data_IF_402590279265
#
_entry.id   IF_402590279265
#
_cell.length_a   1.000
_cell.length_b   1.000
_cell.length_c   1.000
_cell.angle_alpha   90.00
_cell.angle_beta   90.00
_cell.angle_gamma   90.00
#
_symmetry.space_group_name_H-M   'P 1'
#
loop_
_entity.id
_entity.type
_entity.pdbx_description
1 polymer ?
#
# COMPACT_ATOMS: atom_id res chain seq x y z
N UNK A 1 -27.76 22.98 -22.63
CA UNK A 1 -26.46 22.50 -21.84
C UNK A 1 -26.36 21.51 -22.07
N UNK A 2 -25.00 21.48 -21.57
CA UNK A 2 -24.05 20.41 -22.39
C UNK A 2 -23.22 19.94 -21.41
N UNK A 3 -23.59 18.58 -21.82
CA UNK A 3 -22.99 17.51 -20.90
C UNK A 3 -21.99 17.48 -20.87
N UNK A 4 -20.73 17.21 -19.96
CA UNK A 4 -19.65 16.44 -20.25
C UNK A 4 -19.37 15.12 -20.37
N UNK A 5 -19.27 14.42 -21.39
CA UNK A 5 -18.72 13.06 -21.43
C UNK A 5 -17.70 13.32 -20.96
N UNK A 6 -17.63 12.12 -19.96
CA UNK A 6 -16.40 11.36 -19.61
C UNK A 6 -15.76 11.05 -20.90
N UNK A 7 -14.33 11.47 -21.11
CA UNK A 7 -13.52 11.01 -22.13
C UNK A 7 -13.38 9.69 -21.55
N UNK A 8 -13.57 8.47 -22.72
CA UNK A 8 -13.22 7.54 -22.12
C UNK A 8 -11.74 7.84 -21.44
N UNK A 9 -10.90 6.77 -20.73
CA UNK A 9 -9.17 6.81 -20.34
C UNK A 9 -8.92 6.10 -21.68
N UNK A 10 -7.16 6.85 -22.28
CA UNK A 10 -6.68 6.65 -23.21
C UNK A 10 -6.20 5.28 -23.45
N UNK A 11 -6.24 4.53 -23.90
CA UNK A 11 -5.83 2.77 -23.24
C UNK A 11 -4.83 2.53 -23.14
N UNK A 12 -3.52 3.34 -22.78
CA UNK A 12 -2.77 3.14 -21.76
C UNK A 12 -2.62 3.48 -20.41
N UNK A 13 -3.41 4.14 -20.24
CA UNK A 13 -4.22 4.85 -18.50
C UNK A 13 -4.82 3.56 -18.33
N UNK A 14 -5.90 3.01 -18.97
CA UNK A 14 -6.69 2.20 -18.63
C UNK A 14 -6.19 0.87 -18.20
N UNK A 15 -5.21 0.42 -19.24
CA UNK A 15 -4.42 -0.59 -18.69
C UNK A 15 -3.68 -0.15 -17.42
N UNK A 16 -2.43 1.00 -16.95
CA UNK A 16 -2.36 1.01 -16.25
C UNK A 16 -3.27 1.05 -14.34
N UNK A 17 -4.20 1.85 -15.24
CA UNK A 17 -5.31 2.12 -14.23
C UNK A 17 -5.88 0.36 -13.13
N UNK A 18 -5.47 -0.71 -14.47
CA UNK A 18 -6.20 -2.37 -13.89
C UNK A 18 -4.79 -2.94 -13.21
N UNK A 19 -3.96 -2.31 -13.62
CA UNK A 19 -2.36 -2.58 -13.29
C UNK A 19 -1.90 -2.46 -11.35
N UNK A 20 -2.21 -0.90 -11.09
CA UNK A 20 -2.63 0.04 -10.09
C UNK A 20 -3.68 -0.59 -9.29
N UNK A 21 -4.95 -1.31 -9.91
CA UNK A 21 -5.66 -1.67 -8.74
C UNK A 21 -5.23 -2.74 -8.00
N UNK A 22 -5.10 -3.91 -8.86
CA UNK A 22 -4.34 -4.71 -9.14
C UNK A 22 -3.35 -4.80 -7.83
N UNK A 23 -2.19 -4.12 -7.84
CA UNK A 23 -1.24 -3.47 -6.63
C UNK A 23 -2.33 -3.10 -5.44
N UNK A 24 -2.85 -2.44 -5.45
CA UNK A 24 -3.62 -1.75 -4.64
C UNK A 24 -4.27 -2.74 -3.41
N UNK A 25 -5.20 -3.46 -4.27
CA UNK A 25 -5.98 -4.92 -3.30
C UNK A 25 -4.55 -5.65 -2.58
N UNK A 26 -3.56 -5.73 -3.10
CA UNK A 26 -1.79 -6.31 -2.45
C UNK A 26 -1.86 -5.57 -1.53
N UNK A 27 -1.67 -4.40 -1.42
CA UNK A 27 -1.35 -3.73 -0.02
C UNK A 27 -2.66 -3.12 0.47
N UNK A 28 -3.90 -3.44 0.74
CA UNK A 28 -5.13 -3.46 1.15
C UNK A 28 -4.95 -4.46 2.15
N UNK A 29 -4.44 -6.15 0.84
CA UNK A 29 -4.07 -7.15 1.84
C UNK A 29 -2.90 -7.27 3.13
N UNK A 30 -1.68 -6.85 2.84
CA UNK A 30 -0.76 -6.23 3.67
C UNK A 30 -1.32 -5.91 5.02
N UNK A 31 -1.97 -4.65 4.69
CA UNK A 31 -2.21 -3.79 5.62
C UNK A 31 -3.47 -4.68 7.11
N UNK A 32 -4.04 -5.00 6.03
CA UNK A 32 -5.30 -6.53 6.86
C UNK A 32 -4.33 -7.34 7.53
N UNK A 33 -3.61 -7.82 7.03
CA UNK A 33 -2.41 -8.85 7.75
C UNK A 33 -1.75 -8.31 8.98
N UNK A 34 -1.35 -7.27 9.32
CA UNK A 34 -0.98 -6.57 10.03
C UNK A 34 -1.72 -5.95 11.09
N UNK A 35 -3.03 -6.05 10.84
CA UNK A 35 -4.18 -5.47 12.03
C UNK A 35 -4.11 -6.66 12.23
N UNK A 36 -4.05 -7.91 12.19
CA UNK A 36 -4.35 -9.24 12.63
C UNK A 36 -3.33 -9.51 13.95
N UNK A 37 -2.00 -8.54 14.12
CA UNK A 37 -1.12 -8.52 15.53
C UNK A 37 -1.66 -7.56 16.48
N UNK A 38 -3.04 -6.70 15.97
CA UNK A 38 -3.07 -5.75 16.83
C UNK A 38 -3.90 -6.09 18.40
N UNK A 39 -3.71 -5.69 18.73
CA UNK A 39 -4.72 -6.01 20.39
C UNK A 39 -6.06 -5.27 19.93
N UNK A 40 -7.25 -5.75 20.45
CA UNK A 40 -8.35 -5.06 20.31
C UNK A 40 -9.54 -5.40 21.03
N UNK A 41 -9.38 -4.78 22.59
CA UNK A 41 -10.19 -5.04 23.23
C UNK A 41 -10.00 -6.91 23.75
N UNK A 42 -9.45 -7.89 23.24
CA UNK A 42 -8.93 -9.15 23.08
C UNK A 42 -7.74 -9.44 22.86
N UNK A 43 -6.95 -10.74 22.92
CA UNK A 43 -5.84 -11.14 22.07
C UNK A 43 -5.73 -11.00 21.04
N UNK A 44 -4.59 -10.65 20.26
CA UNK A 44 -4.35 -10.58 19.42
C UNK A 44 -4.22 -11.96 18.31
N UNK A 45 -5.39 -11.91 17.35
CA UNK A 45 -5.39 -13.06 16.23
C UNK A 45 -3.76 -13.48 16.23
N UNK A 46 -2.85 -12.89 15.66
CA UNK A 46 -1.53 -13.25 15.58
C UNK A 46 -0.39 -12.99 16.63
N UNK A 47 0.46 -13.24 16.76
CA UNK A 47 1.90 -12.86 16.95
C UNK A 47 1.90 -11.50 16.12
N UNK A 48 2.68 -10.51 16.97
CA UNK A 48 3.17 -9.13 16.31
C UNK A 48 4.31 -9.83 15.12
N UNK A 49 5.27 -10.80 15.27
CA UNK A 49 6.23 -11.05 14.48
C UNK A 49 5.51 -11.91 12.95
N UNK A 50 4.73 -12.46 13.67
CA UNK A 50 3.87 -13.27 11.90
C UNK A 50 2.99 -12.28 11.44
N UNK A 51 2.53 -11.26 12.35
CA UNK A 51 1.52 -10.01 11.19
C UNK A 51 2.31 -9.77 10.05
N UNK A 52 4.02 -8.65 11.12
CA UNK A 52 4.80 -8.60 10.04
C UNK A 52 5.26 -9.45 9.02
N UNK A 53 5.62 -9.98 9.25
CA UNK A 53 5.71 -11.19 8.09
C UNK A 53 5.06 -11.46 7.09
N UNK A 54 3.36 -11.56 7.77
CA UNK A 54 2.21 -11.52 6.64
C UNK A 54 2.66 -10.06 5.87
N UNK A 55 2.56 -8.68 6.65
CA UNK A 55 2.99 -7.62 5.74
C UNK A 55 3.40 -7.74 4.64
N UNK A 56 5.01 -7.92 5.26
CA UNK A 56 6.51 -7.98 4.32
C UNK A 56 5.88 -8.64 3.03
N UNK A 57 5.20 -10.05 3.23
CA UNK A 57 4.64 -11.06 2.31
C UNK A 57 3.97 -9.91 1.44
N UNK A 58 2.92 -9.23 1.63
CA UNK A 58 1.75 -8.71 1.17
C UNK A 58 2.42 -7.45 0.36
N UNK A 59 3.90 -6.68 0.74
CA UNK A 59 4.19 -5.88 0.75
C UNK A 59 5.02 -6.49 -0.60
N UNK A 60 5.45 -7.35 -0.91
CA UNK A 60 6.67 -8.19 -1.95
C UNK A 60 5.11 -8.67 -2.99
N UNK A 61 3.81 -8.79 -3.07
CA UNK A 61 3.09 -9.22 -3.87
C UNK A 61 3.01 -8.45 -4.44
N UNK A 62 2.47 -6.67 -3.72
CA UNK A 62 1.90 -5.73 -4.60
C UNK A 62 3.61 -5.03 -5.19
N UNK A 63 4.75 -5.12 -4.70
CA UNK A 63 6.00 -5.16 -5.63
C UNK A 63 6.13 -5.60 -6.70
N UNK A 64 5.83 -6.92 -6.40
CA UNK A 64 5.49 -7.70 -8.07
C UNK A 64 4.80 -7.64 -8.94
N UNK A 65 3.41 -6.79 -8.75
CA UNK A 65 2.41 -6.24 -9.42
C UNK A 65 3.15 -4.61 -10.19
N UNK A 66 4.10 -4.33 -9.41
CA UNK A 66 4.27 -2.96 -9.99
C UNK A 66 4.72 -2.76 -11.52
N UNK A 67 5.60 -3.94 -12.31
CA UNK A 67 5.86 -3.76 -13.76
C UNK A 67 4.54 -3.93 -14.58
N UNK A 68 3.10 -4.19 -13.96
CA UNK A 68 2.06 -4.11 -14.80
C UNK A 68 1.43 -2.84 -15.77
N UNK A 69 1.96 -1.70 -14.27
CA UNK A 69 1.36 -0.68 -14.73
C UNK A 69 2.70 0.19 -14.93
N UNK A 70 3.90 0.07 -15.40
CA UNK A 70 4.94 0.37 -15.46
C UNK A 70 4.45 1.75 -17.27
N UNK A 71 4.03 2.77 -16.68
CA UNK A 71 4.03 2.96 -18.48
C UNK A 71 4.13 4.56 -18.48
N UNK A 72 5.39 5.69 -19.15
CA UNK A 72 5.43 6.81 -19.21
C UNK A 72 4.71 7.80 -18.44
N UNK A 73 3.26 7.73 -19.14
CA UNK A 73 2.27 8.51 -19.05
C UNK A 73 1.65 8.19 -17.46
N UNK A 74 2.37 7.58 -16.80
CA UNK A 74 2.03 7.30 -15.36
C UNK A 74 2.92 7.34 -14.26
N UNK A 75 4.38 7.56 -15.22
CA UNK A 75 5.94 7.68 -14.24
C UNK A 75 5.97 8.46 -12.69
N UNK A 76 5.33 9.52 -12.69
CA UNK A 76 4.88 9.97 -11.19
C UNK A 76 4.44 9.56 -10.54
N UNK A 77 3.10 8.80 -10.51
CA UNK A 77 2.71 8.08 -9.21
C UNK A 77 3.30 6.84 -9.11
N UNK A 78 3.67 6.15 -10.57
CA UNK A 78 4.36 4.88 -10.43
C UNK A 78 5.39 4.90 -9.74
N UNK A 79 6.58 5.94 -9.71
CA UNK A 79 7.66 6.18 -8.43
C UNK A 79 7.08 6.42 -6.93
N UNK A 80 6.23 7.28 -6.71
CA UNK A 80 5.96 7.38 -5.73
C UNK A 80 5.58 6.24 -4.77
N UNK A 81 4.39 5.43 -5.82
CA UNK A 81 4.21 3.77 -4.82
C UNK A 81 5.24 3.21 -5.07
N UNK A 82 6.53 3.37 -6.25
CA UNK A 82 7.67 2.04 -6.06
C UNK A 82 8.05 2.41 -4.55
N UNK A 83 8.54 3.54 -4.72
CA UNK A 83 9.56 4.46 -3.02
C UNK A 83 8.47 4.07 -1.69
N UNK A 84 7.47 4.13 -1.66
CA UNK A 84 6.26 3.86 -0.87
C UNK A 84 6.46 2.40 -0.19
N UNK A 85 6.34 1.77 -1.29
CA UNK A 85 6.59 -0.28 -0.94
C UNK A 85 7.81 -0.59 -0.42
N UNK A 86 8.84 0.42 -0.92
CA UNK A 86 9.96 -0.31 -0.46
C UNK A 86 10.59 0.47 0.53
N UNK A 87 10.00 1.85 1.10
CA UNK A 87 10.20 2.16 2.29
C UNK A 87 9.39 1.42 3.33
N UNK A 88 7.83 1.26 3.21
CA UNK A 88 7.11 0.42 4.25
C UNK A 88 7.97 -1.15 4.37
N UNK A 89 8.48 -1.48 3.52
CA UNK A 89 9.17 -2.93 3.54
C UNK A 89 10.37 -2.54 4.79
N UNK A 90 11.20 -1.52 3.90
CA UNK A 90 12.14 -1.20 4.82
C UNK A 90 12.24 -0.85 6.79
N UNK A 91 11.05 0.12 6.91
CA UNK A 91 10.43 0.25 8.02
C UNK A 91 9.43 -1.10 8.67
N UNK A 92 9.57 -1.97 8.14
CA UNK A 92 8.58 -3.14 8.91
C UNK A 92 9.87 -4.40 8.89
N UNK A 93 10.95 -4.64 8.12
CA UNK A 93 11.85 -5.45 8.41
C UNK A 93 12.82 -4.94 9.79
N UNK A 94 13.02 -3.57 9.76
CA UNK A 94 13.48 -2.71 11.18
C UNK A 94 12.93 -3.00 12.29
N UNK A 95 11.94 -2.99 12.25
CA UNK A 95 10.87 -3.24 13.15
C UNK A 95 10.78 -4.79 13.80
N UNK A 96 11.10 -5.38 12.83
CA UNK A 96 11.25 -6.99 13.28
C UNK A 96 12.51 -7.08 13.72
N UNK A 97 13.47 -6.45 13.62
CA UNK A 97 15.04 -6.93 13.91
C UNK A 97 14.82 -5.86 15.71
N UNK A 98 14.16 -5.15 15.82
CA UNK A 98 13.96 -4.58 16.67
C UNK A 98 13.75 -5.12 18.40
N UNK A 99 13.68 -4.70 19.12
CA UNK A 99 13.08 -5.26 20.01
C UNK A 99 11.52 -5.00 20.04
N UNK A 100 10.01 -5.80 20.04
CA UNK A 100 8.86 -5.67 19.56
C UNK A 100 8.28 -4.77 20.71
N UNK A 101 7.19 -3.11 20.32
CA UNK A 101 6.91 -2.72 21.26
C UNK A 101 6.01 -3.76 22.33
N UNK A 102 5.78 -4.10 23.57
CA UNK A 102 5.20 -4.59 24.08
C UNK A 102 3.69 -4.04 24.87
N UNK A 103 3.65 -2.63 24.77
CA UNK A 103 2.46 -2.20 24.92
C UNK A 103 1.41 -2.07 23.83
N UNK A 104 0.44 -1.33 24.07
CA UNK A 104 -0.82 -0.62 22.97
C UNK A 104 0.12 0.51 22.54
N UNK A 105 0.39 0.93 23.62
CA UNK A 105 0.78 3.32 23.26
C UNK A 105 2.11 2.81 22.76
N UNK A 106 2.74 1.37 22.60
CA UNK A 106 3.82 2.28 22.10
C UNK A 106 3.78 1.38 21.01
N UNK A 107 2.87 0.33 20.48
CA UNK A 107 2.20 -0.35 19.38
C UNK A 107 1.79 0.84 18.00
N UNK A 108 1.17 1.89 18.91
CA UNK A 108 -0.25 2.21 17.80
C UNK A 108 0.93 3.34 17.12
N UNK A 109 1.81 4.17 17.24
CA UNK A 109 2.68 5.10 16.66
C UNK A 109 3.77 4.14 15.93
N UNK A 110 3.80 2.92 15.68
CA UNK A 110 4.91 2.05 15.28
C UNK A 110 4.43 1.75 14.21
N UNK A 111 2.68 1.20 14.40
CA UNK A 111 2.06 0.82 13.23
C UNK A 111 1.63 2.08 12.11
N UNK A 112 1.35 3.19 12.65
CA UNK A 112 1.58 4.82 11.73
C UNK A 112 2.17 4.63 10.80
N UNK A 113 3.91 4.81 11.57
CA UNK A 113 5.07 4.76 10.95
C UNK A 113 5.39 3.42 10.27
N UNK A 114 4.63 2.25 9.95
CA UNK A 114 4.39 1.61 8.91
C UNK A 114 3.68 1.93 7.61
N UNK A 115 2.72 2.64 8.07
CA UNK A 115 1.72 2.69 7.05
C UNK A 115 1.75 3.79 6.54
N UNK A 116 2.41 5.20 7.12
CA UNK A 116 2.85 6.32 6.69
C UNK A 116 2.93 6.24 4.87
N UNK A 117 4.22 5.65 4.92
CA UNK A 117 4.12 5.44 3.29
C UNK A 117 3.11 4.78 2.43
N UNK A 118 2.27 3.95 2.62
CA UNK A 118 1.67 3.88 1.71
C UNK A 118 0.33 4.41 1.26
N UNK A 119 0.36 6.03 2.23
CA UNK A 119 -0.72 6.88 1.71
C UNK A 119 0.02 6.79 0.47
N UNK A 120 1.01 7.21 0.14
CA UNK A 120 1.39 7.61 -1.36
C UNK A 120 0.19 6.53 -2.60
N UNK A 121 -0.31 5.30 -2.56
CA UNK A 121 -1.43 4.79 -3.24
C UNK A 121 -2.91 5.63 -2.85
N UNK A 122 -3.14 6.12 -1.87
CA UNK A 122 -4.08 7.10 -1.95
C UNK A 122 -3.79 8.23 -2.76
N UNK A 123 -2.89 8.64 -2.43
CA UNK A 123 -2.04 10.05 -3.82
C UNK A 123 -2.28 9.66 -5.03
N UNK A 124 -1.78 8.46 -5.45
CA UNK A 124 -1.73 8.29 -6.77
C UNK A 124 -3.04 7.87 -7.34
N UNK A 125 -4.32 7.08 -6.43
CA UNK A 125 -5.79 6.82 -6.79
C UNK A 125 -6.27 8.42 -7.11
N UNK A 126 -5.81 9.29 -6.64
CA UNK A 126 -6.52 10.56 -7.18
C UNK A 126 -5.52 11.23 -7.86
N UNK A 127 -4.59 10.89 -8.27
CA UNK A 127 -4.12 11.24 -9.57
C UNK A 127 -4.68 10.55 -10.87
N UNK A 128 -5.09 9.59 -10.72
CA UNK A 128 -5.75 8.55 -12.12
C UNK A 128 -7.47 9.09 -11.84
N UNK A 129 -7.76 9.49 -10.75
CA UNK A 129 -9.07 10.30 -11.43
C UNK A 129 -8.92 11.93 -11.84
N UNK A 130 -7.99 12.41 -11.49
CA UNK A 130 -7.61 13.68 -12.11
C UNK A 130 -7.15 13.61 -13.73
N UNK A 131 -6.59 12.74 -13.99
CA UNK A 131 -5.95 12.60 -15.22
C UNK A 131 -6.43 11.95 -16.24
N UNK A 132 -7.45 10.65 -15.69
CA UNK A 132 -8.43 9.84 -16.40
C UNK A 132 -9.61 9.95 -16.42
N UNK A 133 -10.15 11.20 -15.81
CA UNK A 133 -11.78 11.17 -16.11
C UNK A 133 -12.07 12.21 -16.72
#
# INVERSE_FOLDING_TARGET
MMFRRRRPLPPALREALGGFRRTVERVEEAKAALLLGVPSGRAPRLPLAEALAGFEFGLGEAASLMPTWRRPEVSDPWEACSRALAEAGRRAARLRLEDSPTGYEELAPALDHLLDPLDAFDAAAGWFRRNGA
#
